data_IF_838714643831
#
_entry.id   IF_838714643831
#
_cell.length_a   1.000
_cell.length_b   1.000
_cell.length_c   1.000
_cell.angle_alpha   90.00
_cell.angle_beta   90.00
_cell.angle_gamma   90.00
#
_symmetry.space_group_name_H-M   'P 1'
#
loop_
_entity.id
_entity.type
_entity.pdbx_description
1 polymer ?
#
# COMPACT_ATOMS: atom_id res chain seq x y z
N UNK A 1 12.92 48.36 0.58
CA UNK A 1 12.29 47.34 -0.06
C UNK A 1 12.89 46.21 -0.08
N UNK A 2 12.35 45.27 1.37
CA UNK A 2 12.79 44.09 1.91
C UNK A 2 12.15 43.26 0.66
N UNK A 3 12.90 42.82 -0.17
CA UNK A 3 13.11 41.46 -0.94
C UNK A 3 13.17 40.08 -0.47
N UNK A 4 12.48 39.25 -0.13
CA UNK A 4 13.02 37.52 0.07
C UNK A 4 12.11 37.22 1.47
N UNK A 5 10.85 37.64 1.15
CA UNK A 5 10.04 36.14 2.12
C UNK A 5 9.52 35.28 1.35
N UNK A 6 10.11 34.57 1.76
CA UNK A 6 10.27 32.33 0.87
C UNK A 6 8.94 32.84 1.06
N UNK A 7 8.63 32.00 -0.66
CA UNK A 7 7.41 31.01 -0.88
C UNK A 7 7.74 29.91 -0.10
N UNK A 8 6.58 29.88 0.78
CA UNK A 8 7.04 28.28 1.85
C UNK A 8 6.02 27.48 0.87
N UNK A 9 6.65 26.96 0.15
CA UNK A 9 6.54 25.78 -0.13
C UNK A 9 4.81 25.22 -0.15
N UNK A 10 4.45 25.45 -1.06
CA UNK A 10 2.82 24.74 -0.81
C UNK A 10 2.55 23.25 -1.29
N UNK A 11 3.62 22.31 -1.01
CA UNK A 11 3.87 20.93 -0.80
C UNK A 11 3.15 20.71 -0.05
N UNK A 12 1.72 20.31 0.03
CA UNK A 12 0.63 19.43 0.88
C UNK A 12 1.66 18.25 1.27
N UNK A 13 1.77 18.42 2.11
CA UNK A 13 2.94 17.56 3.67
C UNK A 13 1.59 16.32 3.74
N UNK A 14 1.73 14.95 3.74
CA UNK A 14 1.25 13.98 4.07
C UNK A 14 0.73 13.91 5.41
N UNK A 15 -0.51 14.00 5.90
CA UNK A 15 -0.76 13.51 7.22
C UNK A 15 -1.63 12.77 7.83
N UNK A 16 -0.82 12.30 8.58
CA UNK A 16 -1.52 10.35 8.61
C UNK A 16 -2.16 10.47 10.40
N UNK A 17 -3.75 9.74 10.02
CA UNK A 17 -4.26 10.01 11.85
C UNK A 17 -4.26 8.48 12.09
N UNK A 18 -4.33 8.11 13.58
CA UNK A 18 -4.62 7.13 14.01
C UNK A 18 -5.58 7.05 15.55
N UNK A 19 -6.91 6.67 15.18
CA UNK A 19 -8.08 6.93 16.10
C UNK A 19 -7.56 6.06 17.41
N UNK A 20 -7.00 4.81 17.22
CA UNK A 20 -7.06 3.60 17.81
C UNK A 20 -5.48 4.06 18.72
N UNK A 21 -4.58 5.15 18.73
CA UNK A 21 -3.76 5.58 19.27
C UNK A 21 -4.02 7.16 19.85
N UNK A 22 -4.97 7.41 19.27
CA UNK A 22 -5.28 8.90 19.45
C UNK A 22 -4.37 9.81 19.03
N UNK A 23 -3.77 10.07 18.28
CA UNK A 23 -2.29 10.69 17.78
C UNK A 23 -2.84 10.77 15.98
N UNK A 24 -1.96 12.23 15.55
CA UNK A 24 -1.94 12.34 13.75
C UNK A 24 -0.46 13.29 14.10
N UNK A 25 0.06 12.30 12.99
CA UNK A 25 1.06 13.21 12.13
C UNK A 25 1.48 13.89 11.18
N UNK A 26 2.10 14.71 10.73
CA UNK A 26 2.15 15.56 9.36
C UNK A 26 3.47 14.43 9.08
N UNK A 27 3.52 14.37 8.06
CA UNK A 27 4.76 13.42 7.50
C UNK A 27 5.76 15.09 6.63
N UNK A 28 5.97 15.69 6.81
CA UNK A 28 6.89 16.49 6.55
C UNK A 28 8.65 16.23 5.86
N UNK A 29 8.81 15.11 6.41
CA UNK A 29 10.43 14.50 6.05
C UNK A 29 10.58 14.62 4.46
N UNK A 30 11.18 15.25 3.82
CA UNK A 30 12.10 15.04 2.95
C UNK A 30 13.23 13.27 3.84
N UNK A 31 12.70 12.25 3.65
CA UNK A 31 13.60 11.09 4.27
C UNK A 31 14.39 11.34 2.42
N UNK A 32 16.04 11.42 3.04
CA UNK A 32 17.25 11.83 2.28
C UNK A 32 17.02 10.55 0.75
N UNK A 33 16.66 11.29 -0.12
CA UNK A 33 17.09 10.27 -1.55
C UNK A 33 15.36 9.37 -2.02
N UNK A 34 13.98 9.66 -1.58
CA UNK A 34 13.35 9.09 -2.13
C UNK A 34 11.84 10.23 -1.89
N UNK A 35 11.50 9.73 -3.73
CA UNK A 35 10.68 9.97 -4.14
C UNK A 35 9.50 11.28 -3.42
N UNK A 36 8.90 12.18 -3.91
CA UNK A 36 8.40 13.28 -3.46
C UNK A 36 6.98 12.69 -3.68
N UNK A 37 6.52 12.13 -2.31
CA UNK A 37 4.79 11.43 -1.90
C UNK A 37 5.06 10.12 -1.93
N UNK A 38 3.74 9.16 -1.06
CA UNK A 38 3.63 8.05 -1.58
C UNK A 38 4.49 7.33 -0.39
N UNK A 39 5.83 7.19 -0.45
CA UNK A 39 6.44 6.12 0.09
C UNK A 39 6.53 6.79 1.90
N UNK A 40 6.49 8.43 1.80
CA UNK A 40 6.92 8.41 3.48
C UNK A 40 5.55 7.86 4.56
N UNK A 41 4.44 7.62 3.66
CA UNK A 41 3.35 7.35 4.12
C UNK A 41 3.38 5.53 4.06
N UNK A 42 3.59 4.77 3.28
CA UNK A 42 3.58 3.54 3.30
C UNK A 42 4.67 3.23 4.08
N UNK A 43 5.84 3.95 4.50
CA UNK A 43 7.13 3.48 5.27
C UNK A 43 6.38 3.69 6.72
N UNK A 44 6.10 4.67 6.82
CA UNK A 44 4.94 5.31 8.32
C UNK A 44 4.04 3.90 8.70
N UNK A 45 3.18 3.61 7.49
CA UNK A 45 2.38 2.69 7.74
C UNK A 45 2.84 1.21 8.55
N UNK A 46 3.79 0.83 7.99
CA UNK A 46 4.36 -0.36 7.69
C UNK A 46 5.17 -0.68 9.25
N UNK A 47 5.66 0.75 9.70
CA UNK A 47 6.23 0.40 11.13
C UNK A 47 5.45 0.87 11.88
N UNK A 48 4.44 1.71 12.06
CA UNK A 48 3.01 1.64 12.76
C UNK A 48 2.60 0.36 13.03
N UNK A 49 2.29 -0.51 11.61
CA UNK A 49 1.71 -1.77 11.95
C UNK A 49 2.76 -3.07 13.20
N UNK A 50 3.94 -2.54 12.59
CA UNK A 50 5.10 -3.18 13.48
C UNK A 50 4.90 -3.40 14.67
N UNK A 51 5.12 -1.71 15.48
CA UNK A 51 4.85 -1.09 16.10
C UNK A 51 3.46 -1.64 17.26
N UNK A 52 2.17 -1.32 16.89
CA UNK A 52 0.97 -1.65 17.30
C UNK A 52 0.08 -2.13 16.92
N UNK A 53 0.70 -2.99 16.03
CA UNK A 53 -0.36 -4.08 15.87
C UNK A 53 -1.55 -3.76 14.66
N UNK A 54 -1.35 -2.98 14.05
CA UNK A 54 -2.48 -2.14 13.00
C UNK A 54 -2.03 -1.12 12.33
N UNK A 55 -2.73 -0.78 11.52
CA UNK A 55 -2.46 0.57 10.59
C UNK A 55 -3.10 1.93 10.74
N UNK A 56 -2.85 2.83 10.55
CA UNK A 56 -3.19 4.09 10.73
C UNK A 56 -4.54 4.36 9.92
N UNK A 57 -5.83 5.06 10.37
CA UNK A 57 -7.05 5.19 9.82
C UNK A 57 -6.78 5.42 8.16
N UNK A 58 -6.21 6.47 8.03
CA UNK A 58 -6.15 6.45 6.49
C UNK A 58 -5.61 5.64 5.13
N UNK A 59 -5.22 4.27 5.63
CA UNK A 59 -4.04 3.36 5.34
C UNK A 59 -5.11 2.13 5.44
N UNK A 60 -5.35 1.87 4.49
CA UNK A 60 -5.77 0.33 3.78
C UNK A 60 -5.22 -0.13 3.00
N UNK A 61 -4.52 -1.23 3.36
CA UNK A 61 -3.75 -1.74 2.12
C UNK A 61 -4.21 -2.15 1.52
N UNK A 62 -3.57 -2.99 0.32
CA UNK A 62 -4.22 -4.73 -0.63
C UNK A 62 -4.01 -5.26 -0.20
N UNK A 63 -5.02 -6.28 -0.25
CA UNK A 63 -4.94 -7.58 0.33
C UNK A 63 -5.15 -8.77 -0.81
N UNK A 64 -4.39 -9.56 -0.97
CA UNK A 64 -4.26 -10.81 -1.90
C UNK A 64 -4.37 -12.03 -1.48
N UNK A 65 -5.52 -12.28 -1.60
CA UNK A 65 -5.79 -13.71 -0.67
C UNK A 65 -5.56 -15.11 -1.76
N UNK A 66 -5.30 -15.61 -1.87
CA UNK A 66 -5.43 -16.62 -2.65
C UNK A 66 -6.94 -17.70 -2.04
N UNK A 67 -7.41 -18.22 -2.62
CA UNK A 67 -8.53 -19.14 -2.32
C UNK A 67 -8.31 -20.35 -1.77
N UNK A 68 -7.35 -20.93 -1.84
CA UNK A 68 -6.93 -22.14 -1.55
C UNK A 68 -5.93 -21.85 -0.56
N UNK A 69 -4.85 -20.75 -0.08
CA UNK A 69 -3.85 -21.19 0.49
C UNK A 69 -4.55 -20.69 2.24
N UNK A 70 -4.14 -20.79 3.19
CA UNK A 70 -4.51 -20.49 4.62
C UNK A 70 -4.26 -18.63 4.56
N UNK A 71 -3.18 -18.17 4.32
CA UNK A 71 -2.57 -17.50 4.31
C UNK A 71 -3.07 -15.85 3.26
N UNK A 72 -2.95 -15.08 3.18
CA UNK A 72 -2.80 -14.15 2.15
C UNK A 72 -1.81 -12.85 2.81
N UNK A 73 -1.56 -12.39 1.36
CA UNK A 73 -0.35 -11.25 1.70
C UNK A 73 -1.04 -9.38 1.88
N UNK A 74 -0.14 -8.60 2.74
CA UNK A 74 -0.88 -7.53 2.50
C UNK A 74 0.18 -6.55 1.36
N UNK A 75 -0.42 -5.28 0.98
CA UNK A 75 0.70 -4.43 0.60
C UNK A 75 0.38 -3.24 0.39
N UNK A 76 0.65 -2.08 0.73
CA UNK A 76 0.35 -0.54 0.74
C UNK A 76 0.14 -0.21 -0.96
N UNK A 77 0.91 -1.12 -1.72
CA UNK A 77 0.78 -0.44 -3.20
C UNK A 77 0.26 -1.49 -4.04
N UNK A 78 -0.38 -1.08 -5.27
CA UNK A 78 -1.51 -1.97 -5.87
C UNK A 78 0.05 -3.08 -6.36
N UNK A 79 0.59 -2.26 -7.33
CA UNK A 79 1.72 -2.94 -8.11
C UNK A 79 1.96 -4.37 -7.75
N UNK A 80 2.94 -4.42 -6.35
CA UNK A 80 3.57 -5.65 -5.47
C UNK A 80 2.28 -6.37 -5.10
N UNK A 81 1.25 -5.64 -4.81
CA UNK A 81 0.02 -6.99 -4.88
C UNK A 81 -0.48 -7.42 -6.16
N UNK A 82 -0.74 -7.13 -7.14
CA UNK A 82 -0.70 -7.32 -8.10
C UNK A 82 0.36 -8.46 -8.99
N UNK A 83 1.70 -7.92 -8.69
CA UNK A 83 2.89 -8.53 -9.08
C UNK A 83 2.84 -9.94 -8.34
N UNK A 84 2.64 -10.11 -6.85
CA UNK A 84 2.50 -10.67 -6.15
C UNK A 84 1.77 -12.08 -6.78
N UNK A 85 -0.10 -11.39 -7.02
CA UNK A 85 -1.12 -12.41 -7.26
C UNK A 85 -0.76 -13.18 -8.48
N UNK A 86 -0.20 -12.02 -9.46
CA UNK A 86 0.36 -13.07 -10.69
C UNK A 86 1.41 -14.22 -10.36
N UNK A 87 2.30 -13.94 -10.05
CA UNK A 87 3.28 -14.83 -9.96
C UNK A 87 2.60 -15.87 -8.99
N UNK A 88 1.76 -15.78 -7.90
CA UNK A 88 1.64 -17.28 -7.15
C UNK A 88 0.32 -17.63 -8.33
N UNK A 89 -0.60 -17.12 -8.62
CA UNK A 89 -1.56 -17.85 -9.58
C UNK A 89 -0.77 -18.74 -10.63
N UNK A 90 0.13 -17.95 -10.94
CA UNK A 90 1.14 -19.25 -12.49
C UNK A 90 1.64 -19.80 -11.38
N UNK A 91 2.39 -19.71 -10.30
CA UNK A 91 3.07 -20.90 -9.61
C UNK A 91 2.55 -21.71 -8.83
N UNK A 92 1.54 -21.22 -8.14
CA UNK A 92 0.73 -22.26 -7.40
C UNK A 92 -0.62 -22.88 -7.97
N UNK A 93 -0.63 -22.37 -9.30
CA UNK A 93 -1.99 -22.80 -10.21
C UNK A 93 -3.25 -22.38 -9.26
N UNK A 94 -2.79 -21.21 -8.49
CA UNK A 94 -4.53 -21.13 -7.41
C UNK A 94 -5.10 -19.33 -8.16
N UNK A 95 -6.61 -19.73 -7.87
CA UNK A 95 -6.97 -18.02 -7.97
C UNK A 95 -6.12 -16.78 -6.87
N UNK A 96 -6.37 -16.23 -7.11
CA UNK A 96 -5.78 -15.30 -6.42
C UNK A 96 -6.85 -13.89 -6.04
N UNK A 97 -7.65 -13.32 -5.10
CA UNK A 97 -8.36 -12.23 -5.05
C UNK A 97 -7.46 -11.00 -4.62
N UNK A 98 -7.45 -10.01 -5.16
CA UNK A 98 -7.28 -8.67 -4.72
C UNK A 98 -8.14 -7.78 -4.31
N UNK A 99 -8.01 -7.42 -3.15
CA UNK A 99 -8.92 -6.37 -2.52
C UNK A 99 -8.27 -5.51 -2.77
N UNK A 100 -8.72 -4.10 -3.17
CA UNK A 100 -8.57 -2.67 -3.39
C UNK A 100 -8.81 -2.00 -1.73
N UNK A 101 -7.88 -1.08 -1.71
CA UNK A 101 -8.23 -0.52 -0.63
C UNK A 101 -9.25 0.47 -0.61
N UNK A 102 -9.49 1.35 -1.59
CA UNK A 102 -10.77 2.11 -2.13
C UNK A 102 -11.01 1.26 -3.69
N UNK A 103 -12.23 0.89 -3.95
CA UNK A 103 -12.22 0.27 -5.28
C UNK A 103 -12.57 -1.22 -5.62
N UNK A 104 -12.78 -1.72 -6.67
CA UNK A 104 -13.14 -3.28 -6.68
C UNK A 104 -12.34 -3.75 -6.82
N UNK A 105 -12.91 -5.16 -6.14
CA UNK A 105 -11.71 -6.59 -6.20
C UNK A 105 -11.38 -6.97 -7.75
N UNK A 106 -10.36 -7.65 -7.52
CA UNK A 106 -9.94 -8.09 -9.24
C UNK A 106 -9.28 -9.44 -8.87
N UNK A 107 -9.63 -10.09 -9.30
CA UNK A 107 -9.55 -11.79 -9.47
C UNK A 107 -8.25 -11.70 -10.72
N UNK A 108 -7.51 -12.46 -9.96
CA UNK A 108 -6.21 -12.93 -11.04
C UNK A 108 -6.24 -14.17 -10.31
N UNK A 109 -6.85 -14.95 -11.94
CA UNK A 109 -6.75 -16.26 -12.41
C UNK A 109 -5.26 -16.63 -12.52
N UNK A 110 -5.30 -17.95 -12.22
CA UNK A 110 -3.83 -19.29 -12.84
C UNK A 110 -3.49 -18.53 -14.58
N UNK A 111 -2.82 -18.90 -14.92
CA UNK A 111 -2.32 -19.23 -16.02
C UNK A 111 -3.04 -20.43 -16.80
N UNK A 112 -4.38 -20.70 -16.35
CA UNK A 112 -4.86 -21.95 -16.79
C UNK A 112 -4.78 -22.23 -18.28
N UNK A 113 -4.18 -23.58 -18.63
CA UNK A 113 -3.57 -24.54 -20.06
C UNK A 113 -4.29 -23.74 -21.03
N UNK A 114 -3.84 -22.69 -22.03
CA UNK A 114 -4.08 -22.84 -23.34
C UNK A 114 -3.27 -24.14 -23.98
N UNK A 115 -4.14 -24.90 -23.01
CA UNK A 115 -4.13 -26.87 -24.06
C UNK A 115 -4.90 -27.65 -23.57
N UNK A 116 -5.33 -28.35 -24.56
CA UNK A 116 -6.33 -29.41 -24.88
C UNK A 116 -7.46 -28.86 -25.47
N UNK A 117 -7.77 -28.98 -26.87
CA UNK A 117 -8.28 -29.77 -27.97
C UNK A 117 -9.33 -29.71 -28.62
#
# INVERSE_FOLDING_TARGET
MTDDASADDDRAVPTVSCERCGREWDLDREIDGLDPGGHAVEQFAIDHERHTGHYPDDVTPWIARCERCPDGERFLAERPARRWARTHARHANHPVRLEAPRGEDDLVAPDGDRDGS
#
